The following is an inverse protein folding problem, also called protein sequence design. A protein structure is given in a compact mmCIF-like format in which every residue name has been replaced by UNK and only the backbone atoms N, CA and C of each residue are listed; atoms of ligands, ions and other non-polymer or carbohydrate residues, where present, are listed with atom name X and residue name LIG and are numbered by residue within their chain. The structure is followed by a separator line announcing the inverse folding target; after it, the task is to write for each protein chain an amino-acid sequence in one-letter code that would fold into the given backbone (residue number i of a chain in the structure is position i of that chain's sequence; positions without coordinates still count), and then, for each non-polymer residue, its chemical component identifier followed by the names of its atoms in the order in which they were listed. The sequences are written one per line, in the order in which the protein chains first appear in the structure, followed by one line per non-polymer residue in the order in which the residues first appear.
data_IF_039358636160
#
_entry.id   IF_039358636160
#
_cell.length_a   1.000
_cell.length_b   1.000
_cell.length_c   1.000
_cell.angle_alpha   90.00
_cell.angle_beta   90.00
_cell.angle_gamma   90.00
#
_symmetry.space_group_name_H-M   'P 1'
#
loop_
_entity.id
_entity.type
_entity.pdbx_description
1 polymer ?
#
# COMPACT_ATOMS: atom_id res chain seq x y z
N UNK A 1 -27.17 -4.23 52.65
CA UNK A 1 -27.53 -3.50 51.38
C UNK A 1 -26.05 -3.56 50.76
N UNK A 2 -26.00 -4.39 49.94
CA UNK A 2 -24.33 -4.29 48.85
C UNK A 2 -24.62 -3.93 47.75
N UNK A 3 -24.12 -3.60 47.03
CA UNK A 3 -24.33 -3.23 46.11
C UNK A 3 -23.02 -3.41 45.05
N UNK A 4 -22.92 -4.09 44.20
CA UNK A 4 -21.60 -4.60 43.26
C UNK A 4 -22.31 -3.31 42.08
N UNK A 5 -21.29 -2.65 41.85
CA UNK A 5 -21.34 -1.89 40.45
C UNK A 5 -19.77 -2.80 40.09
N UNK A 6 -20.56 -3.41 39.16
CA UNK A 6 -19.50 -4.37 37.78
C UNK A 6 -19.61 -3.21 37.15
N UNK A 7 -17.85 -2.63 37.17
CA UNK A 7 -17.67 -1.88 36.21
C UNK A 7 -17.86 -2.50 34.32
N UNK A 8 -18.34 -1.60 33.00
CA UNK A 8 -18.56 -1.64 32.08
C UNK A 8 -17.07 -1.52 31.47
N UNK A 9 -16.14 -2.22 31.00
CA UNK A 9 -14.70 -1.36 30.50
C UNK A 9 -13.97 -2.39 29.92
N UNK A 10 -14.33 -2.92 28.43
CA UNK A 10 -14.04 -3.96 27.72
C UNK A 10 -14.36 -3.94 26.57
N UNK A 11 -14.22 -2.72 25.66
CA UNK A 11 -15.13 -2.81 23.96
C UNK A 11 -14.03 -1.83 22.90
N UNK A 12 -12.91 -1.27 23.37
CA UNK A 12 -11.95 -0.46 22.75
C UNK A 12 -10.81 -0.93 21.86
N UNK A 13 -10.24 -1.87 22.49
CA UNK A 13 -9.23 -2.69 21.99
C UNK A 13 -9.34 -3.20 20.58
N UNK A 14 -10.71 -3.98 20.33
CA UNK A 14 -10.50 -4.30 18.92
C UNK A 14 -10.21 -3.59 17.82
N UNK A 15 -11.01 -2.75 17.59
CA UNK A 15 -10.92 -1.67 16.51
C UNK A 15 -9.86 -1.25 15.97
N UNK A 16 -8.78 -0.92 17.40
CA UNK A 16 -7.24 -0.44 16.84
C UNK A 16 -6.74 -1.47 16.27
N UNK A 17 -6.95 -2.53 16.15
CA UNK A 17 -5.90 -3.99 15.82
C UNK A 17 -6.31 -4.61 14.64
N UNK A 18 -7.45 -3.91 13.82
CA UNK A 18 -8.17 -3.86 13.10
C UNK A 18 -7.64 -3.30 12.08
N UNK A 19 -7.60 -2.01 12.67
CA UNK A 19 -7.14 -0.96 11.36
C UNK A 19 -5.36 -0.65 11.49
N UNK A 20 -4.60 -1.68 12.19
CA UNK A 20 -3.34 -1.85 12.48
C UNK A 20 -2.92 -3.15 11.19
N UNK A 21 -3.98 -3.65 10.37
CA UNK A 21 -3.56 -4.93 9.85
C UNK A 21 -3.86 -4.31 8.46
N UNK A 22 -4.58 -2.87 7.93
CA UNK A 22 -5.20 -3.06 6.90
C UNK A 22 -3.99 -2.41 6.10
N UNK A 23 -3.70 -2.60 4.26
CA UNK A 23 -2.83 -1.94 4.00
C UNK A 23 -2.70 -0.11 3.63
N UNK A 24 -4.16 0.39 4.35
CA UNK A 24 -4.55 1.82 4.75
C UNK A 24 -3.62 2.35 5.22
N UNK A 25 -3.13 3.94 4.54
CA UNK A 25 -1.87 4.49 5.66
C UNK A 25 -0.41 4.74 4.88
N UNK A 26 0.43 5.50 5.55
CA UNK A 26 1.23 5.99 4.47
C UNK A 26 2.77 5.40 4.58
N UNK A 27 3.45 4.93 3.73
CA UNK A 27 4.29 3.55 3.02
C UNK A 27 5.65 4.58 3.29
N UNK A 28 6.31 4.17 3.53
CA UNK A 28 7.74 4.44 2.67
C UNK A 28 8.25 2.87 2.05
N UNK A 29 8.13 3.29 0.67
CA UNK A 29 8.48 2.57 -0.49
C UNK A 29 10.54 2.28 -0.61
N UNK A 30 10.67 0.89 -0.27
CA UNK A 30 11.63 0.47 -0.55
C UNK A 30 12.11 -0.39 -1.61
N UNK A 31 13.08 -0.22 -2.46
CA UNK A 31 13.50 -0.93 -3.68
C UNK A 31 13.92 -2.17 -3.56
N UNK A 32 13.76 -2.53 -4.57
CA UNK A 32 14.46 -4.50 -4.96
C UNK A 32 15.55 -4.53 -4.22
N UNK A 33 16.59 -3.96 -3.85
CA UNK A 33 17.50 -3.71 -3.24
C UNK A 33 17.26 -4.03 -1.44
N UNK A 34 16.07 -4.00 -0.79
CA UNK A 34 15.43 -4.08 0.45
C UNK A 34 16.02 -3.10 1.22
N UNK A 35 16.59 -2.03 0.54
CA UNK A 35 17.21 -0.77 1.62
C UNK A 35 17.19 0.65 0.85
N UNK A 36 17.07 0.71 -0.42
CA UNK A 36 16.99 2.26 -0.73
C UNK A 36 14.94 2.64 -0.99
N UNK A 37 15.23 3.50 -0.19
CA UNK A 37 14.28 4.06 0.56
C UNK A 37 13.88 4.99 -1.19
N UNK A 38 12.93 5.10 -1.98
CA UNK A 38 12.27 5.68 -2.86
C UNK A 38 11.31 6.85 -3.24
N UNK A 39 10.17 6.60 -2.12
CA UNK A 39 8.85 7.84 -1.61
C UNK A 39 8.45 7.29 -0.69
N UNK A 40 7.32 7.88 -0.72
CA UNK A 40 5.93 7.69 -0.12
C UNK A 40 5.22 7.54 -0.60
N UNK A 41 3.87 6.47 -0.10
CA UNK A 41 2.62 6.22 -0.79
C UNK A 41 1.67 6.44 -0.23
N UNK A 42 0.52 6.99 -0.35
CA UNK A 42 -0.67 6.81 0.83
C UNK A 42 -1.56 5.72 0.02
N UNK A 43 -1.97 4.85 0.73
CA UNK A 43 -3.09 3.71 0.60
C UNK A 43 -4.36 4.30 1.43
N UNK A 44 -5.05 4.47 0.21
CA UNK A 44 -6.40 5.31 0.70
C UNK A 44 -7.60 4.00 0.61
N UNK A 45 -8.92 4.05 1.50
CA UNK A 45 -9.98 2.99 0.92
C UNK A 45 -11.35 3.83 0.53
N UNK A 46 -11.76 3.63 -0.49
CA UNK A 46 -13.09 4.11 -1.12
C UNK A 46 -14.47 2.96 -1.22
N UNK A 47 -15.04 2.68 -0.06
CA UNK A 47 -15.70 1.55 -0.36
C UNK A 47 -15.13 0.07 -0.25
N UNK A 48 -14.22 -0.10 0.45
CA UNK A 48 -13.62 -1.53 0.52
C UNK A 48 -12.28 -1.50 -0.89
N UNK A 49 -12.22 -0.46 -1.64
CA UNK A 49 -11.02 -0.54 -3.05
C UNK A 49 -10.58 0.43 -2.61
N UNK A 50 -9.12 -0.10 -2.66
CA UNK A 50 -7.69 0.26 -2.49
C UNK A 50 -7.55 1.04 -3.47
N UNK A 51 -6.38 2.56 -3.06
CA UNK A 51 -6.07 2.72 -4.10
C UNK A 51 -4.64 3.48 -3.26
N UNK A 52 -3.48 3.99 -4.22
CA UNK A 52 -2.35 4.70 -3.93
C UNK A 52 -1.60 5.40 -4.74
N UNK A 53 -1.11 6.50 -3.84
CA UNK A 53 -0.72 7.42 -4.43
C UNK A 53 0.52 8.09 -4.20
N UNK A 54 1.24 8.25 -4.73
CA UNK A 54 2.56 9.10 -4.27
C UNK A 54 2.54 9.93 -3.86
N UNK A 55 2.85 10.45 -2.11
CA UNK A 55 2.87 11.54 -1.95
C UNK A 55 4.39 12.56 -1.70
N UNK A 56 5.56 11.68 -2.26
CA UNK A 56 7.13 12.51 -1.87
C UNK A 56 7.90 11.69 -2.54
N UNK A 57 8.86 12.18 -3.17
CA UNK A 57 9.66 11.08 -3.49
C UNK A 57 10.93 11.69 -2.88
N UNK A 58 11.77 10.56 -2.25
CA UNK A 58 12.90 10.71 -1.27
C UNK A 58 14.11 11.87 -1.83
N UNK A 59 14.33 11.21 -3.32
CA UNK A 59 15.93 12.27 -4.01
C UNK A 59 15.31 13.37 -4.32
N UNK A 60 15.68 14.75 -3.57
CA UNK A 60 15.43 15.91 -4.31
C UNK A 60 15.70 16.06 -5.42
N UNK A 61 16.44 15.85 -5.74
CA UNK A 61 16.60 15.88 -7.60
C UNK A 61 15.73 15.45 -8.59
N UNK A 62 14.57 14.57 -7.87
CA UNK A 62 13.56 14.01 -8.88
C UNK A 62 12.43 14.08 -8.55
N UNK A 63 12.11 15.25 -7.30
CA UNK A 63 10.69 15.66 -7.02
C UNK A 63 9.99 16.07 -7.83
N UNK A 64 10.18 16.72 -9.15
CA UNK A 64 9.61 17.03 -10.08
C UNK A 64 9.82 16.56 -11.19
N UNK A 65 9.68 14.91 -11.06
CA UNK A 65 10.20 14.11 -12.16
C UNK A 65 8.93 13.26 -12.73
N UNK A 66 8.54 13.32 -14.25
CA UNK A 66 7.66 13.22 -14.56
C UNK A 66 7.45 11.69 -15.17
N UNK A 67 6.36 10.81 -15.42
CA UNK A 67 6.26 9.65 -16.23
C UNK A 67 6.57 9.45 -17.48
N UNK A 68 7.95 9.57 -17.88
CA UNK A 68 8.01 9.57 -19.23
C UNK A 68 8.00 8.39 -20.78
N UNK A 69 8.16 7.68 -19.42
CA UNK A 69 7.71 6.21 -20.12
C UNK A 69 6.42 5.26 -20.06
N UNK A 70 5.37 6.02 -19.46
CA UNK A 70 3.95 5.77 -19.20
C UNK A 70 3.47 5.71 -20.46
N UNK A 71 2.40 5.20 -20.83
CA UNK A 71 2.16 4.92 -22.03
C UNK A 71 0.23 5.28 -22.12
N UNK A 72 -0.47 5.35 -20.66
CA UNK A 72 -1.51 5.44 -20.52
C UNK A 72 -2.00 7.34 -20.49
N UNK A 73 -2.74 7.52 -19.68
CA UNK A 73 -3.61 9.36 -18.82
C UNK A 73 -2.32 9.82 -18.90
N UNK A 74 -1.13 8.78 -18.04
CA UNK A 74 -0.14 9.08 -16.82
C UNK A 74 0.77 9.65 -17.30
N UNK A 75 1.09 9.50 -18.66
CA UNK A 75 2.27 9.86 -20.05
C UNK A 75 2.81 11.04 -19.72
N UNK A 76 3.76 11.28 -18.99
CA UNK A 76 4.26 12.82 -18.61
C UNK A 76 3.92 13.98 -17.77
N UNK A 77 3.36 13.28 -17.00
CA UNK A 77 2.54 13.73 -15.91
C UNK A 77 3.67 13.81 -14.69
N UNK A 78 3.39 14.45 -13.80
CA UNK A 78 4.25 14.55 -12.27
C UNK A 78 3.78 12.84 -11.28
N UNK A 79 4.99 12.30 -11.42
CA UNK A 79 4.69 11.32 -10.60
C UNK A 79 4.63 11.05 -9.15
N UNK A 80 4.88 12.36 -8.46
CA UNK A 80 3.91 13.58 -7.44
C UNK A 80 2.84 13.43 -7.58
N UNK A 81 1.86 12.83 -6.50
CA UNK A 81 0.17 13.33 -6.54
C UNK A 81 -0.24 12.08 -7.64
N UNK A 82 0.56 10.83 -8.57
CA UNK A 82 0.10 9.89 -9.04
C UNK A 82 -0.52 8.83 -8.34
N UNK A 83 -1.47 8.31 -9.04
CA UNK A 83 -1.89 7.41 -8.57
C UNK A 83 -1.62 6.44 -9.09
N UNK A 84 -0.64 5.43 -8.63
CA UNK A 84 -0.12 3.95 -9.16
C UNK A 84 -0.91 2.69 -8.23
N UNK A 85 -1.55 3.07 -7.42
CA UNK A 85 -2.41 1.61 -7.12
C UNK A 85 -3.66 1.74 -7.27
N UNK A 86 -4.59 0.78 -7.78
CA UNK A 86 -5.55 1.20 -7.71
C UNK A 86 -6.54 -0.19 -8.25
N UNK A 87 -7.69 -0.11 -7.58
CA UNK A 87 -8.57 -1.51 -7.69
C UNK A 87 -8.18 -2.98 -7.15
N UNK A 88 -7.40 -2.52 -6.11
CA UNK A 88 -7.04 -3.50 -4.89
C UNK A 88 -8.44 -3.97 -3.92
N UNK A 89 -8.57 -5.02 -3.44
CA UNK A 89 -9.45 -5.47 -2.80
C UNK A 89 -9.17 -6.53 -1.86
N UNK A 90 -9.80 -6.60 -0.92
CA UNK A 90 -9.49 -7.38 0.53
C UNK A 90 -9.80 -9.11 -0.07
N UNK A 91 -8.89 -10.21 -0.04
CA UNK A 91 -9.50 -11.60 -0.20
C UNK A 91 -10.36 -12.16 0.83
N UNK A 92 -11.06 -12.49 0.21
CA UNK A 92 -12.13 -13.50 0.95
C UNK A 92 -11.72 -14.61 2.36
N UNK A 93 -10.65 -15.44 1.06
CA UNK A 93 -10.10 -16.00 2.22
C UNK A 93 -9.22 -15.82 2.97
N UNK A 94 -8.17 -14.87 3.29
CA UNK A 94 -6.53 -14.52 3.52
C UNK A 94 -7.44 -13.20 3.76
N UNK A 95 -7.89 -13.10 5.12
CA UNK A 95 -7.57 -11.23 5.49
C UNK A 95 -6.77 -10.24 5.39
N UNK A 96 -5.32 -10.84 5.52
CA UNK A 96 -4.38 -9.74 5.75
C UNK A 96 -3.78 -10.06 3.98
N UNK A 97 -4.73 -10.43 3.07
CA UNK A 97 -4.37 -10.20 1.44
C UNK A 97 -5.42 -9.38 0.95
N UNK A 98 -4.57 -8.34 0.27
CA UNK A 98 -5.64 -7.67 -0.82
C UNK A 98 -4.77 -7.74 -2.60
N UNK A 99 -5.84 -7.92 -2.93
CA UNK A 99 -5.01 -7.96 -4.40
C UNK A 99 -6.44 -7.99 -5.91
N UNK A 100 -6.23 -8.23 -6.86
CA UNK A 100 -7.07 -7.75 -7.56
C UNK A 100 -6.81 -6.60 -8.35
N UNK A 101 -6.17 -5.49 -8.21
CA UNK A 101 -6.11 -4.64 -8.69
C UNK A 101 -4.27 -4.24 -9.75
N UNK A 102 -4.36 -2.95 -9.94
CA UNK A 102 -2.70 -2.89 -10.39
C UNK A 102 -2.08 -1.77 -10.01
N UNK A 103 -0.86 -2.03 -10.25
CA UNK A 103 0.31 -1.34 -9.66
C UNK A 103 1.37 -1.07 -10.90
N UNK A 104 1.40 0.36 -11.03
CA UNK A 104 2.16 1.02 -11.80
C UNK A 104 3.73 1.45 -11.21
N UNK A 105 4.90 0.72 -11.95
CA UNK A 105 6.32 1.09 -11.87
C UNK A 105 6.55 2.62 -12.68
N UNK A 106 6.49 3.42 -12.47
CA UNK A 106 6.90 4.88 -13.15
C UNK A 106 8.14 4.85 -13.82
N UNK A 107 9.18 4.67 -12.84
CA UNK A 107 10.55 4.44 -13.70
C UNK A 107 10.44 3.49 -15.08
N UNK A 108 9.55 2.40 -15.03
CA UNK A 108 9.72 1.86 -15.96
C UNK A 108 8.42 2.02 -17.29
N UNK A 109 7.36 2.98 -16.50
CA UNK A 109 6.00 2.98 -17.32
C UNK A 109 5.39 1.84 -17.34
N UNK A 110 5.60 0.70 -16.82
CA UNK A 110 4.77 -0.56 -16.73
C UNK A 110 4.17 -1.05 -15.79
N UNK A 111 3.11 -1.70 -15.71
CA UNK A 111 2.25 -1.94 -15.10
C UNK A 111 2.02 -3.31 -14.64
N UNK A 112 1.57 -4.15 -13.80
CA UNK A 112 1.38 -4.70 -13.34
C UNK A 112 0.58 -5.07 -12.28
N UNK A 113 -0.50 -6.28 -12.67
CA UNK A 113 -1.12 -7.12 -11.18
C UNK A 113 -0.38 -7.09 -10.22
N UNK A 114 -1.36 -6.74 -8.68
CA UNK A 114 -0.75 -6.52 -7.53
C UNK A 114 -1.57 -7.34 -6.44
N UNK A 115 -0.29 -7.69 -5.51
CA UNK A 115 -0.72 -8.21 -4.48
C UNK A 115 -0.38 -7.78 -3.21
N UNK A 116 -0.65 -7.32 -1.98
CA UNK A 116 -0.67 -6.38 -0.60
C UNK A 116 -0.74 -7.63 0.47
N UNK A 117 0.11 -7.72 1.03
CA UNK A 117 -0.01 -8.49 2.17
C UNK A 117 0.61 -7.60 3.62
N UNK A 118 -0.11 -7.19 4.58
CA UNK A 118 0.39 -6.71 5.78
C UNK A 118 0.89 -8.06 6.53
N UNK A 119 2.39 -7.47 6.89
CA UNK A 119 2.92 -8.65 8.12
C UNK A 119 3.44 -7.38 8.61
N UNK A 120 4.13 -8.72 10.47
CA UNK A 120 4.73 -7.84 11.20
C UNK A 120 3.88 -6.70 11.75
N UNK A 121 2.59 -7.34 12.63
CA UNK A 121 1.69 -6.66 12.99
C UNK A 121 1.11 -5.13 12.14
N UNK A 122 1.22 -5.62 11.07
CA UNK A 122 0.60 -3.72 9.93
C UNK A 122 1.65 -3.28 10.24
N UNK A 123 3.24 -3.35 10.95
CA UNK A 123 4.19 -2.32 10.59
C UNK A 123 5.00 -2.37 9.04
N UNK A 124 4.81 -3.78 8.53
CA UNK A 124 5.47 -4.19 7.40
C UNK A 124 4.13 -4.24 5.79
N UNK A 125 4.39 -3.89 4.78
CA UNK A 125 3.88 -4.27 4.14
C UNK A 125 4.53 -5.33 2.76
N UNK A 126 4.22 -6.31 2.02
CA UNK A 126 4.64 -6.72 1.19
C UNK A 126 3.83 -6.18 -0.04
N UNK A 127 4.37 -5.92 -0.98
CA UNK A 127 4.02 -5.31 -2.15
C UNK A 127 4.28 -6.43 -3.22
N UNK A 128 3.54 -7.15 -4.31
CA UNK A 128 3.82 -8.08 -5.47
C UNK A 128 3.42 -7.81 -6.27
N UNK A 129 4.15 -7.64 -7.49
CA UNK A 129 3.74 -6.96 -8.58
C UNK A 129 3.92 -8.30 -9.27
N UNK A 130 3.10 -8.91 -10.23
CA UNK A 130 3.18 -10.22 -11.21
C UNK A 130 2.25 -9.67 -12.53
N UNK A 131 3.29 -10.46 -13.85
CA UNK A 131 2.45 -10.64 -14.64
C UNK A 131 1.49 -12.10 -15.45
N UNK A 132 0.55 -12.38 -15.44
CA UNK A 132 -0.29 -13.53 -15.73
C UNK A 132 -0.47 -14.41 -13.83
N UNK A 133 0.59 -15.02 -13.79
CA UNK A 133 0.48 -15.88 -12.06
C UNK A 133 1.23 -14.84 -10.96
N UNK A 134 1.15 -14.76 -9.97
CA UNK A 134 1.62 -14.38 -8.67
C UNK A 134 2.65 -15.09 -8.72
N UNK A 135 3.10 -16.32 -9.45
CA UNK A 135 4.07 -17.42 -9.46
C UNK A 135 5.71 -16.24 -10.15
N UNK A 136 5.27 -15.44 -11.01
CA UNK A 136 6.03 -14.47 -12.36
C UNK A 136 5.78 -13.45 -11.88
N UNK A 137 6.59 -13.23 -10.91
CA UNK A 137 6.75 -11.64 -10.09
C UNK A 137 7.93 -11.33 -8.86
N UNK A 138 7.66 -9.85 -8.22
CA UNK A 138 9.24 -10.02 -7.53
C UNK A 138 8.26 -8.79 -6.36
N UNK A 139 8.36 -8.92 -5.18
CA UNK A 139 7.84 -8.52 -3.88
C UNK A 139 9.38 -7.54 -3.63
N UNK A 140 8.67 -6.40 -3.35
CA UNK A 140 8.88 -5.04 -2.49
C UNK A 140 8.40 -5.35 -1.07
N UNK A 141 9.43 -5.01 -0.09
CA UNK A 141 8.52 -4.95 1.33
C UNK A 141 8.59 -3.82 2.20
N UNK A 142 7.91 -2.93 1.90
CA UNK A 142 7.39 -1.79 2.47
C UNK A 142 7.29 -1.22 3.64
N UNK A 143 7.50 -0.26 4.23
CA UNK A 143 7.55 0.48 5.86
C UNK A 143 6.47 1.27 6.36
N UNK A 144 5.63 0.63 7.16
CA UNK A 144 4.74 1.98 7.09
C UNK A 144 5.46 3.21 8.02
N UNK A 145 4.93 4.25 7.30
CA UNK A 145 5.37 5.66 8.25
C UNK A 145 4.09 5.69 9.16
N UNK A 146 3.25 5.74 9.02
CA UNK A 146 1.71 6.54 9.96
C UNK A 146 0.69 5.22 9.78
#
# INVERSE_FOLDING_TARGET
MKQAVIALVLATASVLAMAQNSPVGLWRTIDDDGKTEKSTVRITSDNGVLSGKVEHITDPAKAEEKCTKCEDDRKDKPIVGMTIINGVKQDAEEPNVWAGGLILDPAKGSTYKVRLKTIDGGKKLEVRGYIGSPMFGRTQTWIRAE
#
